data_IF_080825878780
#
_entry.id   IF_080825878780
#
_cell.length_a   1.000
_cell.length_b   1.000
_cell.length_c   1.000
_cell.angle_alpha   90.00
_cell.angle_beta   90.00
_cell.angle_gamma   90.00
#
_symmetry.space_group_name_H-M   'P 1'
#
loop_
_entity.id
_entity.type
_entity.pdbx_description
1 polymer ?
#
# COMPACT_ATOMS: atom_id res chain seq x y z
N UNK A 1 9.67 12.18 -18.78
CA UNK A 1 9.67 11.90 -17.19
C UNK A 1 11.29 11.12 -16.80
N UNK A 2 11.35 11.61 -15.45
CA UNK A 2 12.83 11.31 -15.38
C UNK A 2 13.24 9.71 -15.03
N UNK A 3 13.88 8.76 -15.25
CA UNK A 3 14.15 7.24 -14.97
C UNK A 3 14.39 7.03 -13.66
N UNK A 4 15.56 8.22 -12.95
CA UNK A 4 16.44 8.09 -11.81
C UNK A 4 14.88 8.02 -10.70
N UNK A 5 14.22 9.00 -10.96
CA UNK A 5 13.07 9.43 -10.13
C UNK A 5 11.94 8.18 -10.09
N UNK A 6 11.88 7.95 -11.12
CA UNK A 6 10.75 6.79 -11.37
C UNK A 6 11.19 5.58 -10.75
N UNK A 7 12.40 5.22 -11.13
CA UNK A 7 13.07 3.94 -10.55
C UNK A 7 13.06 3.77 -9.05
N UNK A 8 13.36 5.16 -8.56
CA UNK A 8 13.50 5.49 -6.87
C UNK A 8 12.56 5.34 -6.75
N UNK A 9 11.26 5.94 -7.19
CA UNK A 9 9.80 5.77 -6.26
C UNK A 9 9.47 4.53 -6.40
N UNK A 10 9.21 3.73 -7.74
CA UNK A 10 8.90 2.20 -7.69
C UNK A 10 9.93 1.31 -6.51
N UNK A 11 11.31 1.61 -6.48
CA UNK A 11 12.09 0.72 -5.27
C UNK A 11 11.45 1.43 -3.94
N UNK A 12 11.26 2.54 -3.64
CA UNK A 12 10.82 2.92 -2.04
C UNK A 12 9.33 2.34 -2.23
N UNK A 13 8.30 1.96 -2.58
CA UNK A 13 6.98 0.91 -2.72
C UNK A 13 7.38 -0.21 -2.75
N UNK A 14 7.85 -0.85 -3.29
CA UNK A 14 8.50 -2.50 -2.68
C UNK A 14 8.78 -2.22 -1.55
N UNK A 15 9.74 -1.12 -0.77
CA UNK A 15 10.15 -0.90 0.95
C UNK A 15 8.85 -1.29 1.68
N UNK A 16 8.37 0.33 1.17
CA UNK A 16 7.23 0.32 1.96
C UNK A 16 6.17 -0.74 2.63
N UNK A 17 5.55 -1.18 1.09
CA UNK A 17 4.46 -2.16 1.37
C UNK A 17 4.95 -3.52 1.65
N UNK A 18 6.23 -3.74 1.61
CA UNK A 18 6.72 -5.01 2.33
C UNK A 18 6.80 -4.72 3.47
N UNK A 19 7.11 -2.93 4.71
CA UNK A 19 7.44 -2.66 5.60
C UNK A 19 5.57 -3.39 6.17
N UNK A 20 4.71 -2.61 5.30
CA UNK A 20 2.92 -2.62 5.74
C UNK A 20 2.95 -4.24 6.33
N UNK A 21 2.84 -4.87 5.32
CA UNK A 21 3.10 -6.54 5.82
C UNK A 21 4.09 -6.79 6.70
N UNK A 22 4.73 -6.64 6.85
CA UNK A 22 5.22 -7.11 8.32
C UNK A 22 4.97 -6.53 9.37
N UNK A 23 4.50 -4.79 9.64
CA UNK A 23 3.68 -4.24 10.77
C UNK A 23 2.00 -5.00 11.26
N UNK A 24 1.80 -5.42 9.91
CA UNK A 24 0.68 -5.96 9.90
C UNK A 24 0.63 -7.30 10.05
N UNK A 25 0.94 -8.48 9.68
CA UNK A 25 1.38 -9.42 10.20
C UNK A 25 1.58 -9.66 11.72
N UNK A 26 2.44 -8.56 12.45
CA UNK A 26 2.51 -8.63 13.40
C UNK A 26 2.08 -8.30 14.68
N UNK A 27 0.65 -7.26 13.73
CA UNK A 27 -0.67 -6.82 14.64
C UNK A 27 -1.67 -8.02 14.56
N UNK A 28 -1.43 -8.60 13.65
CA UNK A 28 -2.71 -10.14 13.66
C UNK A 28 -2.28 -10.84 14.44
N UNK A 29 -0.75 -10.97 14.98
CA UNK A 29 -0.13 -12.25 15.70
C UNK A 29 -0.66 -11.91 17.01
N UNK A 30 -0.34 -10.24 17.65
CA UNK A 30 -1.06 -10.17 18.91
C UNK A 30 -2.28 -10.06 19.44
N UNK A 31 -2.92 -9.44 18.35
CA UNK A 31 -4.39 -9.05 18.55
C UNK A 31 -5.23 -9.88 17.81
N UNK A 32 -5.20 -10.34 16.70
CA UNK A 32 -6.02 -11.15 15.53
C UNK A 32 -7.22 -10.50 15.06
N UNK A 33 -7.13 -11.01 14.22
CA UNK A 33 -8.20 -10.50 12.83
C UNK A 33 -9.33 -9.73 13.10
N UNK A 34 -9.90 -9.84 14.37
CA UNK A 34 -11.39 -9.36 14.90
C UNK A 34 -10.78 -7.70 15.13
N UNK A 35 -9.77 -7.61 16.15
CA UNK A 35 -8.89 -6.56 16.34
C UNK A 35 -9.84 -5.10 15.42
N UNK A 36 -10.45 -4.32 16.25
CA UNK A 36 -11.19 -3.12 15.50
C UNK A 36 -9.75 -2.10 15.25
N UNK A 37 -9.96 -1.94 13.90
CA UNK A 37 -8.45 -0.51 13.51
C UNK A 37 -9.60 0.70 12.89
N UNK A 38 -9.09 1.98 13.67
CA UNK A 38 -9.16 3.20 12.29
C UNK A 38 -9.16 4.68 13.07
N UNK A 39 -9.31 5.80 12.52
CA UNK A 39 -8.92 6.84 13.03
C UNK A 39 -9.78 7.82 14.02
N UNK A 40 -9.54 8.13 14.82
CA UNK A 40 -10.94 8.94 15.58
C UNK A 40 -11.28 9.56 14.51
N UNK A 41 -12.64 10.65 15.14
CA UNK A 41 -13.24 11.72 14.61
C UNK A 41 -13.54 11.60 12.73
N UNK A 42 -13.53 9.78 12.50
CA UNK A 42 -13.70 9.90 10.87
C UNK A 42 -15.12 9.54 10.69
N UNK A 43 -16.23 9.16 9.86
CA UNK A 43 -16.96 8.44 9.42
C UNK A 43 -16.58 8.04 8.22
N UNK A 44 -15.67 7.73 7.64
CA UNK A 44 -14.78 7.18 6.36
C UNK A 44 -13.48 6.15 6.27
N UNK A 45 -13.84 5.53 7.66
CA UNK A 45 -12.77 3.85 7.39
C UNK A 45 -11.74 4.82 7.58
N UNK A 46 -10.33 3.91 6.89
CA UNK A 46 -9.59 4.47 5.96
C UNK A 46 -9.43 5.27 4.70
N UNK A 47 -9.64 6.94 5.38
CA UNK A 47 -10.32 7.61 3.64
C UNK A 47 -9.85 7.55 3.00
N UNK A 48 -7.80 7.23 2.51
CA UNK A 48 -7.37 7.09 1.17
C UNK A 48 -8.02 5.50 0.33
N UNK A 49 -7.99 4.42 1.26
CA UNK A 49 -8.29 3.37 0.96
C UNK A 49 -9.58 3.28 0.35
N UNK A 50 -10.94 3.84 1.43
CA UNK A 50 -11.92 3.79 1.58
C UNK A 50 -12.39 4.67 -0.12
N UNK A 51 -11.73 5.84 -0.38
CA UNK A 51 -12.19 6.72 -1.25
C UNK A 51 -11.58 6.19 -2.87
N UNK A 52 -10.41 5.40 -2.86
CA UNK A 52 -10.22 5.16 -4.05
C UNK A 52 -10.73 3.39 -4.59
N UNK A 53 -10.98 2.41 -3.02
CA UNK A 53 -10.66 0.93 -3.46
C UNK A 53 -13.00 0.71 -2.82
N UNK A 54 -13.27 1.52 -2.34
CA UNK A 54 -14.24 1.35 -1.89
C UNK A 54 -14.47 0.26 -0.59
N UNK A 55 -13.51 -0.04 0.17
CA UNK A 55 -13.37 -0.74 1.00
C UNK A 55 -13.58 -0.87 2.20
N UNK A 56 -14.68 -1.09 2.91
CA UNK A 56 -14.23 -0.14 4.44
C UNK A 56 -14.22 -1.03 5.34
N UNK A 57 -12.49 -0.67 5.57
CA UNK A 57 -11.62 -1.38 6.63
C UNK A 57 -11.94 -0.81 8.38
N UNK A 58 -12.53 -2.00 8.73
CA UNK A 58 -13.25 -2.09 10.08
C UNK A 58 -12.48 -2.62 11.02
N UNK A 59 -11.78 -3.85 10.79
CA UNK A 59 -10.76 -4.28 11.53
C UNK A 59 -9.11 -5.21 10.74
N UNK A 60 -8.29 -5.61 11.56
CA UNK A 60 -7.49 -5.76 10.98
C UNK A 60 -7.46 -6.78 10.10
N UNK A 61 -8.82 -7.46 10.03
CA UNK A 61 -8.54 -8.37 8.71
C UNK A 61 -8.65 -7.83 7.44
N UNK A 62 -9.92 -7.29 7.70
CA UNK A 62 -10.32 -5.91 6.31
C UNK A 62 -9.15 -5.45 5.24
N UNK A 63 -7.88 -5.62 6.20
CA UNK A 63 -6.48 -4.80 5.40
C UNK A 63 -6.43 -5.59 4.54
N UNK A 64 -6.29 -7.45 4.96
CA UNK A 64 -5.55 -8.15 3.85
C UNK A 64 -6.14 -8.10 2.90
N UNK A 65 -6.90 -7.85 2.44
CA UNK A 65 -7.43 -7.57 1.08
C UNK A 65 -6.79 -5.77 -0.04
N UNK A 66 -6.84 -4.99 0.92
CA UNK A 66 -5.74 -4.06 0.47
C UNK A 66 -4.44 -4.37 0.22
N UNK A 67 -3.81 -5.14 1.17
CA UNK A 67 -2.22 -5.76 0.89
C UNK A 67 -2.19 -6.42 -0.33
N UNK A 68 -2.95 -7.45 -0.42
CA UNK A 68 -3.42 -7.88 -2.18
C UNK A 68 -2.90 -7.34 -3.03
N UNK A 69 -3.94 -6.02 -3.06
CA UNK A 69 -3.83 -5.10 -3.73
C UNK A 69 -3.14 -4.22 -4.13
N UNK A 70 -1.98 -3.74 -2.87
CA UNK A 70 -0.95 -3.34 -3.17
C UNK A 70 0.10 -3.84 -4.07
N UNK A 71 0.16 -5.04 -3.67
CA UNK A 71 0.92 -6.44 -4.05
C UNK A 71 1.15 -6.48 -6.07
N UNK A 72 -0.79 -6.34 -6.32
CA UNK A 72 -1.01 -6.47 -7.51
C UNK A 72 -0.66 -4.99 -8.41
N UNK A 73 -0.66 -3.49 -7.78
CA UNK A 73 -0.39 -2.76 -8.09
C UNK A 73 1.54 -2.09 -8.46
N UNK A 74 2.29 -3.12 -7.52
CA UNK A 74 3.50 -2.81 -7.33
C UNK A 74 4.04 -3.33 -8.53
N UNK A 75 4.49 -2.64 -10.05
CA UNK A 75 5.40 -2.46 -10.96
C UNK A 75 6.52 -3.60 -10.57
N UNK A 76 7.14 -4.12 -11.55
CA UNK A 76 8.34 -4.26 -11.56
C UNK A 76 9.70 -3.32 -11.61
N UNK A 77 11.04 -3.80 -11.05
CA UNK A 77 11.78 -2.54 -10.97
C UNK A 77 12.02 -2.62 -12.60
N UNK A 78 12.55 -1.27 -12.92
CA UNK A 78 13.35 -0.75 -13.71
C UNK A 78 14.31 -1.29 -14.60
N UNK A 79 14.19 -1.77 -15.99
CA UNK A 79 15.74 -2.57 -16.33
C UNK A 79 16.44 -1.26 -16.40
N UNK A 80 18.26 -1.70 -16.32
CA UNK A 80 18.92 -0.66 -17.02
C UNK A 80 19.35 -0.42 -18.00
N UNK A 81 19.11 -1.12 -18.78
CA UNK A 81 19.52 -1.71 -20.47
C UNK A 81 18.31 -0.87 -21.57
N UNK A 82 17.51 -1.76 -21.18
CA UNK A 82 16.52 -1.68 -22.29
C UNK A 82 15.08 -1.14 -21.37
N UNK A 83 14.82 -0.30 -20.86
CA UNK A 83 13.41 0.11 -20.03
C UNK A 83 12.45 0.55 -20.64
N UNK A 84 10.80 0.06 -20.29
CA UNK A 84 9.80 0.48 -21.10
C UNK A 84 9.16 1.82 -20.11
N UNK A 85 8.57 2.31 -21.14
CA UNK A 85 7.82 3.88 -20.40
C UNK A 85 7.06 3.44 -18.79
N UNK A 86 7.56 3.96 -17.98
CA UNK A 86 7.53 3.94 -16.53
C UNK A 86 6.73 5.37 -15.88
N UNK A 87 5.81 5.95 -16.64
CA UNK A 87 4.48 6.63 -15.93
C UNK A 87 3.79 6.55 -15.38
N UNK A 88 3.08 5.62 -15.93
CA UNK A 88 2.10 4.87 -14.84
C UNK A 88 2.21 3.52 -14.18
N UNK A 89 3.67 2.40 -14.50
CA UNK A 89 4.01 1.68 -13.28
C UNK A 89 4.56 3.20 -11.85
N UNK A 90 4.96 3.97 -12.27
CA UNK A 90 5.47 4.79 -11.58
C UNK A 90 4.10 5.06 -10.37
N UNK A 91 3.07 5.65 -10.83
CA UNK A 91 1.79 6.13 -10.59
C UNK A 91 1.30 5.11 -9.73
N UNK A 92 1.47 4.13 -10.38
CA UNK A 92 0.95 2.62 -9.68
C UNK A 92 1.52 2.33 -8.50
N UNK A 93 2.67 2.40 -8.11
CA UNK A 93 3.71 1.93 -7.15
C UNK A 93 3.50 3.36 -5.95
N UNK A 94 3.28 4.91 -6.63
CA UNK A 94 2.39 5.88 -5.43
C UNK A 94 1.30 5.48 -5.08
N UNK A 95 0.21 4.90 -5.81
CA UNK A 95 -0.98 4.80 -4.99
C UNK A 95 -1.09 3.47 -3.91
N UNK A 96 -0.04 2.29 -4.29
CA UNK A 96 0.26 1.25 -3.59
C UNK A 96 0.87 1.46 -2.19
N UNK A 97 2.10 2.90 -2.62
CA UNK A 97 2.79 3.36 -0.78
C UNK A 97 1.53 4.22 0.00
N UNK A 98 0.48 5.19 -1.12
CA UNK A 98 -0.76 5.34 -0.12
C UNK A 98 -1.99 4.78 0.97
N UNK A 99 -1.91 3.43 -0.11
CA UNK A 99 -2.44 2.42 0.78
C UNK A 99 -1.56 1.46 1.98
N UNK A 100 -0.31 1.14 1.77
CA UNK A 100 0.17 0.81 2.76
C UNK A 100 0.68 1.92 3.61
N UNK A 101 1.02 3.31 3.57
CA UNK A 101 1.39 4.18 4.42
C UNK A 101 0.15 3.69 5.75
N UNK A 102 -1.22 4.25 4.98
CA UNK A 102 -2.50 4.33 5.62
C UNK A 102 -2.64 3.08 6.19
N UNK A 103 -1.99 1.97 6.04
CA UNK A 103 -2.26 0.56 7.19
C UNK A 103 -1.55 0.81 8.01
N UNK A 104 -0.10 1.39 7.94
CA UNK A 104 0.72 1.74 8.56
C UNK A 104 0.74 2.56 9.85
N UNK A 105 -0.12 3.70 9.61
CA UNK A 105 -0.41 4.46 10.51
C UNK A 105 -1.87 4.21 11.64
N UNK A 106 -2.69 3.64 10.95
CA UNK A 106 -3.89 2.60 11.67
C UNK A 106 -4.00 2.32 12.80
#
# INVERSE_FOLDING_TARGET
MSRIICSAGIRGAHKIVNRAKEKWKGAIDKFGVKQEVGFPNTGYYLPVIYGILGIPVKTLGDMEPVLQRCTELLPPFVEEKHWLPYLAPALDAGMATFFAEEIIEA
#
